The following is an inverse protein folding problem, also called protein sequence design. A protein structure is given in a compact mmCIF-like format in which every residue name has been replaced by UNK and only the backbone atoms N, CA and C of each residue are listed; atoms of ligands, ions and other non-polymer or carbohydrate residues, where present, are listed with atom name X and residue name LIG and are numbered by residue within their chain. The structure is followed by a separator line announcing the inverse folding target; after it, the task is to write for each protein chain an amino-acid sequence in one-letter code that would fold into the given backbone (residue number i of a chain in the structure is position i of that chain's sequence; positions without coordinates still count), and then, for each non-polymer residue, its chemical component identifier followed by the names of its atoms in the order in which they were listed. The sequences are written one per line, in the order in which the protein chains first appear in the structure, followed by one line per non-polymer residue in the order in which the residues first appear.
data_IF_938189267480
#
_entry.id   IF_938189267480
#
_cell.length_a   1.000
_cell.length_b   1.000
_cell.length_c   1.000
_cell.angle_alpha   90.00
_cell.angle_beta   90.00
_cell.angle_gamma   90.00
#
_symmetry.space_group_name_H-M   'P 1'
#
loop_
_entity.id
_entity.type
_entity.pdbx_description
1 polymer ?
#
# COMPACT_ATOMS: atom_id res chain seq x y z
N UNK A 1 -12.54 -39.88 -59.57
CA UNK A 1 -13.00 -39.73 -60.91
C UNK A 1 -12.58 -38.13 -60.82
N UNK A 2 -12.17 -37.53 -61.68
CA UNK A 2 -12.01 -36.23 -62.29
C UNK A 2 -13.27 -35.51 -62.45
N UNK A 3 -13.36 -34.31 -62.50
CA UNK A 3 -12.65 -33.47 -63.17
C UNK A 3 -12.98 -31.67 -62.64
N UNK A 4 -11.90 -30.70 -62.66
CA UNK A 4 -12.22 -29.46 -62.20
C UNK A 4 -12.73 -28.28 -63.35
N UNK A 5 -12.88 -26.92 -62.99
CA UNK A 5 -12.16 -25.65 -64.40
C UNK A 5 -11.78 -24.77 -63.74
N UNK A 6 -11.00 -24.14 -63.82
CA UNK A 6 -10.32 -22.87 -63.91
C UNK A 6 -10.89 -21.75 -64.49
N UNK A 7 -11.25 -20.31 -63.98
CA UNK A 7 -11.04 -19.47 -64.63
C UNK A 7 -10.07 -18.86 -63.96
N UNK A 8 -9.13 -18.08 -64.24
CA UNK A 8 -8.35 -16.76 -63.22
C UNK A 8 -8.54 -15.33 -64.10
N UNK A 9 -8.74 -14.28 -62.89
CA UNK A 9 -8.35 -13.02 -63.49
C UNK A 9 -7.63 -12.42 -62.25
N UNK A 10 -6.24 -12.06 -62.66
CA UNK A 10 -5.47 -11.12 -61.18
C UNK A 10 -5.85 -10.10 -61.08
N UNK A 11 -5.56 -9.43 -60.29
CA UNK A 11 -5.07 -8.31 -59.86
C UNK A 11 -4.24 -8.22 -58.55
N UNK A 12 -2.64 -7.92 -59.02
CA UNK A 12 -2.00 -8.05 -58.61
C UNK A 12 -1.70 -6.56 -57.30
N UNK A 13 -1.78 -6.62 -55.77
CA UNK A 13 -1.85 -5.71 -54.84
C UNK A 13 -0.96 -5.69 -54.29
N UNK A 14 0.40 -4.81 -54.68
CA UNK A 14 1.61 -5.03 -53.57
C UNK A 14 1.00 -4.81 -52.20
N UNK A 15 1.32 -6.24 -51.11
CA UNK A 15 0.97 -5.60 -49.47
C UNK A 15 2.24 -5.27 -49.62
N UNK A 16 2.85 -3.84 -49.44
CA UNK A 16 3.79 -3.20 -48.57
C UNK A 16 3.63 -3.36 -47.03
N UNK A 17 5.38 -4.01 -46.70
CA UNK A 17 5.22 -4.39 -45.32
C UNK A 17 5.20 -3.30 -44.70
N UNK A 18 4.13 -2.91 -43.57
CA UNK A 18 3.89 -1.72 -42.58
C UNK A 18 4.82 -2.59 -41.12
N UNK A 19 5.82 -2.88 -41.21
CA UNK A 19 6.84 -2.83 -40.21
C UNK A 19 6.28 -1.67 -38.95
N UNK A 20 5.18 -2.40 -37.75
CA UNK A 20 4.46 -1.71 -37.12
C UNK A 20 5.80 -1.47 -35.50
N UNK A 21 6.95 -0.66 -35.95
CA UNK A 21 7.22 -0.37 -34.49
C UNK A 21 6.48 -0.06 -33.33
N UNK A 22 6.66 -1.76 -32.39
CA UNK A 22 6.56 -2.15 -31.25
C UNK A 22 6.52 -1.17 -30.29
N UNK A 23 6.35 -0.57 -29.44
CA UNK A 23 6.47 0.54 -28.78
C UNK A 23 7.56 -0.12 -27.63
N UNK A 24 8.97 0.94 -27.59
CA UNK A 24 10.25 -0.08 -26.74
C UNK A 24 9.99 -0.17 -25.72
N UNK A 25 8.69 -0.11 -24.74
CA UNK A 25 8.64 0.20 -23.37
C UNK A 25 7.46 -1.48 -23.43
N UNK A 26 6.96 -1.78 -23.94
CA UNK A 26 6.23 -3.19 -24.03
C UNK A 26 7.36 -4.68 -24.16
N UNK A 27 8.58 -4.27 -24.95
CA UNK A 27 8.81 -4.98 -24.84
C UNK A 27 10.12 -5.62 -24.00
N UNK A 28 10.90 -4.43 -23.26
CA UNK A 28 11.64 -4.54 -21.89
C UNK A 28 11.28 -5.83 -20.78
N UNK A 29 9.70 -5.61 -20.92
CA UNK A 29 9.46 -6.30 -19.34
C UNK A 29 8.49 -7.89 -20.30
N UNK A 30 9.43 -8.11 -21.31
CA UNK A 30 8.76 -9.56 -21.73
C UNK A 30 10.44 -10.52 -21.02
N UNK A 31 9.98 -11.59 -20.31
CA UNK A 31 10.93 -12.56 -20.39
C UNK A 31 10.87 -13.36 -21.82
N UNK A 32 13.08 -13.14 -22.05
CA UNK A 32 13.06 -13.86 -22.85
C UNK A 32 12.85 -15.86 -22.65
N UNK A 33 12.02 -16.12 -23.92
CA UNK A 33 12.00 -17.34 -24.19
C UNK A 33 12.88 -18.41 -23.70
N UNK A 34 14.16 -17.77 -23.54
CA UNK A 34 15.58 -18.78 -23.51
C UNK A 34 15.30 -18.97 -22.15
N UNK A 35 14.73 -18.35 -21.12
CA UNK A 35 14.38 -18.46 -19.83
C UNK A 35 13.21 -18.94 -19.71
N UNK A 36 12.14 -18.68 -20.02
CA UNK A 36 11.00 -18.81 -19.64
C UNK A 36 10.67 -20.47 -20.32
N UNK A 37 11.58 -21.00 -21.18
CA UNK A 37 11.68 -22.56 -22.29
C UNK A 37 12.58 -23.24 -21.23
N UNK A 38 13.73 -23.08 -20.65
CA UNK A 38 14.62 -23.50 -19.82
C UNK A 38 14.51 -24.71 -19.37
N UNK A 39 14.39 -25.76 -19.41
CA UNK A 39 13.98 -27.35 -19.14
C UNK A 39 14.52 -27.30 -17.92
N UNK A 40 15.97 -27.31 -17.45
CA UNK A 40 16.79 -27.62 -16.27
C UNK A 40 16.43 -26.35 -15.55
N UNK A 41 15.65 -25.33 -15.64
CA UNK A 41 14.91 -24.11 -14.71
C UNK A 41 13.71 -24.75 -14.74
N UNK A 42 13.00 -24.74 -15.21
CA UNK A 42 11.47 -25.78 -14.88
C UNK A 42 11.69 -26.99 -13.92
N UNK A 43 12.37 -27.81 -14.23
CA UNK A 43 12.78 -28.76 -13.78
C UNK A 43 12.95 -28.34 -12.10
N UNK A 44 14.33 -27.74 -11.77
CA UNK A 44 14.17 -26.79 -10.44
C UNK A 44 13.63 -26.11 -9.51
N UNK A 45 12.32 -24.95 -10.43
CA UNK A 45 11.43 -24.88 -9.61
C UNK A 45 10.23 -25.62 -9.22
N UNK A 46 10.24 -26.70 -9.99
CA UNK A 46 9.36 -28.05 -9.49
C UNK A 46 9.42 -28.32 -8.01
N UNK A 47 10.62 -28.09 -7.18
CA UNK A 47 10.41 -28.44 -5.85
C UNK A 47 10.01 -27.34 -4.90
N UNK A 48 9.96 -25.96 -5.64
CA UNK A 48 8.79 -24.94 -4.96
C UNK A 48 7.33 -25.27 -5.45
N UNK A 49 6.51 -25.00 -4.14
CA UNK A 49 4.81 -25.19 -3.95
C UNK A 49 4.07 -24.72 -5.22
N UNK A 50 3.58 -25.50 -6.27
CA UNK A 50 3.13 -25.57 -7.07
C UNK A 50 1.89 -24.54 -6.95
N UNK A 51 1.41 -24.08 -6.08
CA UNK A 51 0.54 -23.14 -5.56
C UNK A 51 0.83 -21.45 -5.08
N UNK A 52 2.10 -21.28 -5.31
CA UNK A 52 3.24 -20.13 -4.73
C UNK A 52 3.56 -19.95 -6.20
N UNK A 53 3.52 -18.81 -6.34
CA UNK A 53 4.01 -17.74 -7.54
C UNK A 53 5.12 -16.77 -7.24
N UNK A 54 6.45 -17.76 -6.95
CA UNK A 54 7.42 -16.93 -6.75
C UNK A 54 8.29 -15.81 -7.42
N UNK A 55 7.85 -15.71 -9.51
CA UNK A 55 8.20 -15.25 -9.92
C UNK A 55 10.00 -15.27 -10.14
N UNK A 56 10.33 -16.65 -10.01
CA UNK A 56 11.75 -17.05 -10.07
C UNK A 56 11.94 -16.64 -11.94
N UNK A 57 11.08 -17.15 -13.08
CA UNK A 57 11.95 -16.52 -14.18
C UNK A 57 12.26 -15.08 -14.65
N UNK A 58 11.00 -14.30 -13.79
CA UNK A 58 11.35 -12.84 -14.25
C UNK A 58 12.61 -12.23 -12.94
N UNK A 59 12.35 -12.78 -11.92
CA UNK A 59 13.86 -12.54 -11.41
C UNK A 59 15.54 -12.74 -11.63
N UNK A 60 15.33 -14.11 -12.43
CA UNK A 60 16.51 -14.37 -13.04
C UNK A 60 16.68 -13.21 -13.99
N UNK A 61 15.83 -13.03 -15.11
CA UNK A 61 15.64 -11.93 -16.06
C UNK A 61 16.04 -10.51 -15.35
N UNK A 62 15.63 -10.13 -14.02
CA UNK A 62 15.79 -8.78 -13.72
C UNK A 62 17.06 -8.67 -13.50
N UNK A 63 17.56 -9.66 -12.59
CA UNK A 63 19.22 -9.53 -12.45
C UNK A 63 19.84 -9.43 -13.43
N UNK A 64 19.96 -10.30 -14.06
CA UNK A 64 20.44 -10.24 -15.54
C UNK A 64 20.56 -8.73 -16.19
N UNK A 65 19.53 -8.09 -17.01
CA UNK A 65 19.11 -6.76 -17.04
C UNK A 65 19.88 -6.02 -16.82
N UNK A 66 19.92 -6.15 -15.08
CA UNK A 66 20.36 -5.15 -14.11
C UNK A 66 22.32 -4.93 -14.16
N UNK A 67 22.86 -6.40 -14.45
CA UNK A 67 24.21 -7.04 -14.61
C UNK A 67 24.07 -7.11 -12.79
N UNK A 68 23.36 -7.35 -12.18
CA UNK A 68 23.42 -7.13 -10.66
C UNK A 68 24.71 -8.21 -10.39
N UNK A 69 25.20 -8.30 -9.57
CA UNK A 69 26.47 -9.01 -8.84
C UNK A 69 25.80 -9.73 -7.48
N UNK A 70 25.41 -8.84 -6.33
CA UNK A 70 25.21 -8.66 -5.40
C UNK A 70 23.78 -8.91 -5.11
N UNK A 71 22.62 -9.86 -4.83
CA UNK A 71 21.75 -10.19 -5.09
C UNK A 71 20.99 -10.23 -3.45
N UNK A 72 20.33 -9.20 -2.60
CA UNK A 72 19.73 -9.43 -1.21
C UNK A 72 18.03 -9.86 -1.59
N UNK A 73 17.98 -10.87 -0.39
CA UNK A 73 16.43 -11.54 -0.50
C UNK A 73 16.04 -10.75 0.67
N UNK A 74 14.87 -10.43 0.84
CA UNK A 74 14.10 -10.05 1.80
C UNK A 74 12.75 -11.07 1.89
N UNK A 75 12.59 -11.18 2.58
CA UNK A 75 11.29 -12.35 2.91
C UNK A 75 10.54 -12.41 4.43
N UNK A 76 8.93 -12.37 4.10
CA UNK A 76 8.44 -12.72 5.55
C UNK A 76 8.61 -14.34 5.96
N UNK A 77 8.63 -13.85 7.38
CA UNK A 77 8.79 -15.36 7.86
C UNK A 77 8.19 -16.80 7.87
N UNK A 78 7.15 -16.13 6.98
CA UNK A 78 5.99 -17.47 5.91
C UNK A 78 6.90 -17.74 5.20
N UNK A 79 7.83 -17.26 4.36
CA UNK A 79 8.25 -17.48 2.88
C UNK A 79 10.11 -17.57 3.62
N UNK A 80 10.45 -17.70 4.73
CA UNK A 80 11.95 -18.01 4.66
C UNK A 80 11.88 -19.11 4.40
N UNK A 81 11.10 -20.32 4.31
CA UNK A 81 11.36 -21.74 4.32
C UNK A 81 11.60 -22.16 3.13
N UNK A 82 11.50 -20.86 2.03
CA UNK A 82 12.26 -21.39 0.87
C UNK A 82 13.20 -20.41 0.36
N UNK A 83 14.01 -20.10 1.41
CA UNK A 83 14.70 -18.57 1.08
C UNK A 83 16.03 -19.63 0.44
N UNK A 84 16.89 -21.14 0.67
CA UNK A 84 17.70 -21.38 0.44
C UNK A 84 17.81 -22.05 -0.44
N UNK A 85 16.16 -22.79 -1.01
CA UNK A 85 16.37 -23.42 -1.94
C UNK A 85 16.06 -22.22 -3.58
N UNK A 86 15.40 -21.24 -3.26
CA UNK A 86 15.04 -19.78 -4.26
C UNK A 86 16.77 -19.08 -4.43
N UNK A 87 17.86 -19.14 -3.20
CA UNK A 87 19.47 -18.77 -3.53
C UNK A 87 20.09 -20.20 -4.27
N UNK A 88 19.92 -20.97 -4.03
CA UNK A 88 20.60 -22.35 -5.32
C UNK A 88 19.51 -21.98 -6.75
N UNK A 89 19.07 -21.88 -6.85
CA UNK A 89 17.96 -21.65 -7.98
C UNK A 89 18.76 -20.29 -9.19
N UNK A 90 18.88 -19.33 -7.96
CA UNK A 90 19.42 -17.84 -8.07
C UNK A 90 21.00 -18.29 -8.88
N UNK A 91 21.69 -18.64 -8.14
CA UNK A 91 23.07 -18.61 -8.01
C UNK A 91 23.22 -19.54 -9.60
N UNK A 92 22.44 -20.40 -9.93
CA UNK A 92 22.51 -21.87 -10.97
C UNK A 92 22.11 -20.79 -12.11
N UNK A 93 21.34 -20.30 -11.93
CA UNK A 93 20.83 -19.41 -13.10
C UNK A 93 21.33 -18.23 -13.62
N UNK A 94 21.98 -17.38 -12.69
CA UNK A 94 22.92 -16.10 -12.41
C UNK A 94 23.84 -16.15 -12.35
N UNK A 95 24.77 -14.98 -12.41
CA UNK A 95 26.39 -15.19 -12.27
C UNK A 95 26.10 -14.45 -10.80
N UNK A 96 25.00 -14.17 -9.97
CA UNK A 96 25.58 -12.92 -8.77
C UNK A 96 25.14 -13.94 -7.70
N UNK A 97 26.25 -13.32 -6.39
CA UNK A 97 26.16 -13.75 -5.12
C UNK A 97 24.73 -13.51 -4.73
N UNK A 98 24.51 -14.61 -3.94
CA UNK A 98 22.19 -14.47 -3.50
C UNK A 98 22.49 -14.72 -2.05
N UNK A 99 22.26 -13.66 -1.27
CA UNK A 99 22.51 -13.45 0.21
C UNK A 99 20.37 -13.49 0.61
N UNK A 100 20.00 -14.15 2.10
CA UNK A 100 19.13 -13.86 2.50
C UNK A 100 19.55 -13.00 3.36
N UNK A 101 18.24 -11.77 3.69
CA UNK A 101 18.26 -11.26 4.76
C UNK A 101 17.74 -11.63 6.07
N UNK A 102 18.46 -11.70 7.40
CA UNK A 102 17.99 -12.39 8.38
C UNK A 102 17.18 -11.61 9.33
N UNK A 103 17.14 -10.23 8.99
CA UNK A 103 15.80 -9.34 9.51
C UNK A 103 14.42 -9.40 9.43
N UNK A 104 13.92 -9.19 10.72
CA UNK A 104 11.92 -9.18 10.37
C UNK A 104 11.60 -8.52 9.22
N UNK A 105 10.97 -9.20 8.72
CA UNK A 105 9.91 -8.27 7.95
C UNK A 105 8.33 -8.43 7.51
N UNK A 106 7.29 -7.59 8.16
CA UNK A 106 6.43 -7.53 8.66
C UNK A 106 5.50 -7.00 7.71
N UNK A 107 6.00 -6.86 6.55
CA UNK A 107 5.14 -5.78 5.31
C UNK A 107 6.06 -4.97 4.41
N UNK A 108 5.63 -4.18 3.33
CA UNK A 108 6.04 -3.53 3.00
C UNK A 108 6.76 -1.85 3.23
N UNK A 109 5.89 -2.01 4.20
CA UNK A 109 6.84 -0.69 4.96
C UNK A 109 7.75 -1.22 5.40
N UNK A 110 8.69 -2.52 5.26
CA UNK A 110 9.90 -2.72 5.83
C UNK A 110 10.77 -2.95 5.06
N UNK A 111 10.90 -2.73 3.59
CA UNK A 111 11.81 -2.73 2.81
C UNK A 111 13.25 -2.26 2.88
N UNK A 112 14.04 -3.16 3.41
CA UNK A 112 15.06 -2.68 3.85
C UNK A 112 16.21 -2.39 2.81
N UNK A 113 16.29 -1.34 2.28
CA UNK A 113 17.29 -0.83 1.30
C UNK A 113 18.66 -0.30 2.09
N UNK A 114 18.80 -0.26 3.49
CA UNK A 114 19.68 0.60 3.98
C UNK A 114 20.61 -0.75 4.58
N UNK A 115 20.01 -2.02 4.63
CA UNK A 115 20.82 -3.00 5.11
C UNK A 115 21.18 -3.56 3.85
N UNK A 116 20.48 -3.84 3.23
CA UNK A 116 20.70 -4.31 1.62
C UNK A 116 22.23 -3.37 1.35
N UNK A 117 21.95 -2.13 0.90
CA UNK A 117 23.17 -1.44 0.57
C UNK A 117 24.95 -1.64 1.64
N UNK A 118 23.89 -1.90 2.39
CA UNK A 118 25.20 -1.76 3.71
C UNK A 118 26.00 -3.01 3.79
N UNK A 119 25.13 -4.18 3.47
CA UNK A 119 25.88 -5.98 2.61
C UNK A 119 26.78 -5.89 1.73
N UNK A 120 26.53 -4.96 0.88
CA UNK A 120 27.10 -4.42 -0.43
C UNK A 120 26.14 -4.93 -1.52
N UNK A 121 24.77 -5.32 -1.39
CA UNK A 121 23.97 -5.57 -2.68
C UNK A 121 23.87 -4.06 -3.65
N UNK A 122 23.70 -4.74 -4.74
CA UNK A 122 23.17 -4.10 -5.88
C UNK A 122 21.94 -4.23 -6.28
N UNK A 123 21.18 -5.32 -5.98
CA UNK A 123 19.80 -5.55 -6.44
C UNK A 123 18.90 -5.97 -5.07
N UNK A 124 17.90 -5.94 -4.91
CA UNK A 124 17.07 -6.21 -3.52
C UNK A 124 15.75 -6.94 -4.19
N UNK A 125 15.51 -8.27 -3.90
CA UNK A 125 14.07 -9.05 -4.55
C UNK A 125 13.19 -8.60 -2.76
N UNK A 126 12.33 -8.25 -2.58
CA UNK A 126 11.56 -8.43 -1.71
C UNK A 126 10.07 -9.05 -1.79
N UNK A 127 9.78 -10.26 -0.91
CA UNK A 127 8.64 -10.75 -1.24
C UNK A 127 7.55 -10.57 -0.40
N UNK A 128 6.47 -10.79 -1.30
CA UNK A 128 5.56 -11.39 0.00
C UNK A 128 4.16 -9.59 0.06
N UNK A 129 4.56 -9.05 -0.61
CA UNK A 129 4.33 -7.67 -0.52
C UNK A 129 4.15 -6.44 -1.23
N UNK A 130 2.93 -5.89 -1.45
CA UNK A 130 2.83 -4.59 -2.20
C UNK A 130 3.37 -2.79 -1.56
N UNK A 131 4.27 -2.67 -2.35
CA UNK A 131 5.12 -1.05 -1.95
C UNK A 131 3.81 -0.20 -1.63
N UNK A 132 3.59 0.47 -0.62
CA UNK A 132 3.41 1.84 -0.83
C UNK A 132 3.95 3.34 -0.65
N UNK A 133 5.20 2.59 -0.54
CA UNK A 133 6.10 3.93 -0.02
C UNK A 133 6.59 3.83 -1.44
N UNK A 134 6.94 5.35 -1.64
CA UNK A 134 7.98 5.59 -3.22
C UNK A 134 9.56 5.49 -3.00
N UNK A 135 10.27 4.49 -3.76
CA UNK A 135 11.32 4.24 -3.60
C UNK A 135 12.14 5.25 -4.39
N UNK A 136 12.92 6.38 -4.31
CA UNK A 136 13.78 6.91 -5.29
C UNK A 136 14.83 6.12 -5.36
N UNK A 137 14.46 5.20 -6.99
CA UNK A 137 15.21 4.99 -7.63
C UNK A 137 16.23 5.39 -8.20
N UNK A 138 16.60 6.53 -8.50
CA UNK A 138 17.11 7.70 -9.27
C UNK A 138 18.75 8.29 -8.53
N UNK A 139 18.52 7.90 -7.63
CA UNK A 139 19.53 8.14 -6.36
C UNK A 139 20.44 6.95 -5.46
N UNK A 140 19.94 6.03 -6.04
CA UNK A 140 20.21 4.65 -5.25
C UNK A 140 20.92 4.00 -6.37
N UNK A 141 22.02 3.34 -6.03
CA UNK A 141 22.97 1.85 -6.61
C UNK A 141 22.48 0.79 -6.41
N UNK A 142 20.82 0.60 -5.93
CA UNK A 142 20.37 -0.29 -5.57
C UNK A 142 18.96 -0.68 -6.07
N UNK A 143 18.57 -1.45 -7.07
CA UNK A 143 17.80 -1.78 -7.52
C UNK A 143 16.78 -2.79 -6.88
N UNK A 144 15.26 -2.19 -6.77
CA UNK A 144 14.25 -3.47 -5.74
C UNK A 144 13.91 -3.97 -6.39
N UNK A 145 13.40 -5.19 -6.81
CA UNK A 145 12.67 -5.93 -7.35
C UNK A 145 11.27 -6.43 -6.59
N UNK A 146 9.93 -6.31 -6.17
CA UNK A 146 8.78 -6.58 -5.19
C UNK A 146 8.16 -8.03 -6.69
N UNK A 147 8.47 -9.20 -5.46
CA UNK A 147 7.10 -10.28 -6.01
C UNK A 147 6.38 -10.60 -4.91
N UNK A 148 5.43 -10.35 -5.24
CA UNK A 148 4.06 -10.16 -4.45
C UNK A 148 3.80 -11.61 -3.96
N UNK A 149 4.33 -12.61 -4.69
CA UNK A 149 3.57 -14.72 -4.24
C UNK A 149 2.21 -14.63 -4.27
N UNK A 150 1.87 -14.49 -5.78
CA UNK A 150 0.39 -15.00 -5.69
C UNK A 150 0.24 -16.48 -5.26
N UNK A 151 -0.71 -16.42 -4.36
CA UNK A 151 -0.89 -17.98 -3.98
C UNK A 151 -2.73 -18.03 -4.76
N UNK A 152 -2.49 -19.31 -5.47
CA UNK A 152 -4.04 -19.89 -5.71
C UNK A 152 -4.28 -21.02 -4.96
N UNK A 153 -5.87 -20.46 -4.88
CA UNK A 153 -6.68 -21.14 -3.86
C UNK A 153 -7.94 -21.62 -4.69
N UNK A 154 -8.50 -22.75 -4.54
CA UNK A 154 -9.88 -23.25 -4.93
C UNK A 154 -10.91 -22.27 -4.72
N UNK A 155 -10.97 -21.45 -5.84
CA UNK A 155 -12.24 -20.58 -5.65
C UNK A 155 -13.52 -20.93 -6.10
N UNK A 156 -14.01 -22.28 -6.46
CA UNK A 156 -15.02 -22.61 -6.45
C UNK A 156 -15.49 -22.83 -5.29
N UNK A 157 -14.78 -23.43 -4.14
CA UNK A 157 -15.27 -23.87 -3.12
C UNK A 157 -15.45 -22.50 -2.29
N UNK A 158 -14.49 -21.35 -2.35
CA UNK A 158 -14.56 -20.04 -1.95
C UNK A 158 -16.50 -19.20 -2.71
N UNK A 159 -16.72 -19.92 -3.74
CA UNK A 159 -18.11 -19.09 -4.57
C UNK A 159 -19.11 -19.64 -3.98
N UNK A 160 -19.04 -20.93 -3.40
CA UNK A 160 -20.28 -21.68 -3.08
C UNK A 160 -20.49 -21.61 -1.81
N UNK A 161 -19.28 -21.59 -0.86
CA UNK A 161 -19.56 -20.88 0.63
C UNK A 161 -20.09 -19.27 0.55
N UNK A 162 -19.83 -18.58 -0.22
CA UNK A 162 -20.78 -17.46 -0.28
C UNK A 162 -22.22 -17.63 -0.67
N UNK A 163 -21.89 -18.53 -1.82
CA UNK A 163 -23.64 -18.72 -2.10
C UNK A 163 -24.59 -19.82 -1.36
N UNK A 164 -23.79 -20.04 -0.46
CA UNK A 164 -24.80 -20.87 0.21
C UNK A 164 -24.71 -19.60 1.69
N UNK A 165 -24.39 -18.80 1.83
CA UNK A 165 -24.24 -18.24 3.30
C UNK A 165 -25.05 -16.81 2.86
N UNK A 166 -25.22 -15.94 1.71
CA UNK A 166 -25.55 -15.17 1.34
C UNK A 166 -26.73 -15.41 0.19
N UNK A 167 -28.04 -14.19 0.35
CA UNK A 167 -28.90 -14.41 -1.00
C UNK A 167 -27.99 -14.06 -2.70
N UNK A 168 -28.53 -14.16 -3.44
CA UNK A 168 -27.75 -13.80 -4.49
C UNK A 168 -28.05 -12.38 -4.60
N UNK A 169 -28.46 -11.16 -4.20
CA UNK A 169 -28.72 -9.91 -4.35
C UNK A 169 -28.19 -9.33 -3.78
N UNK A 170 -27.42 -9.93 -2.45
CA UNK A 170 -26.68 -8.95 -1.63
C UNK A 170 -25.45 -7.75 -2.05
N UNK A 171 -25.38 -7.03 -1.67
CA UNK A 171 -24.18 -6.01 -1.50
C UNK A 171 -22.84 -6.48 -1.10
N UNK A 172 -21.84 -6.32 -1.46
CA UNK A 172 -21.26 -7.68 -0.61
C UNK A 172 -19.56 -7.09 -1.03
N UNK A 173 -18.90 -6.42 -0.44
CA UNK A 173 -17.41 -6.36 -0.13
C UNK A 173 -16.35 -7.41 -0.26
N UNK A 174 -15.90 -7.71 -1.23
CA UNK A 174 -14.90 -8.69 -1.33
C UNK A 174 -13.37 -8.22 -1.30
N UNK A 175 -12.54 -8.51 0.11
CA UNK A 175 -11.53 -7.72 0.52
C UNK A 175 -10.12 -8.41 0.55
N UNK A 176 -9.03 -8.77 0.91
CA UNK A 176 -7.83 -9.90 0.53
C UNK A 176 -6.64 -8.87 0.88
N UNK A 177 -5.70 -9.73 1.38
CA UNK A 177 -4.08 -8.83 1.06
C UNK A 177 -3.32 -9.24 -0.25
N UNK A 178 -2.23 -8.92 -0.33
CA UNK A 178 -1.76 -9.45 -1.77
C UNK A 178 -1.42 -10.32 -2.38
N UNK A 179 -1.37 -11.68 -1.33
CA UNK A 179 -0.78 -13.05 -1.95
C UNK A 179 -2.17 -13.68 -2.57
N UNK A 180 -3.57 -13.39 -2.52
CA UNK A 180 -4.96 -13.68 -3.05
C UNK A 180 -5.62 -12.32 -3.68
N UNK A 181 -4.83 -11.71 -3.85
CA UNK A 181 -5.94 -10.33 -4.57
C UNK A 181 -6.15 -10.52 -6.17
N UNK A 182 -5.38 -11.65 -6.83
CA UNK A 182 -5.53 -12.22 -8.17
C UNK A 182 -6.85 -13.02 -8.11
N UNK A 183 -7.15 -13.16 -7.25
CA UNK A 183 -8.40 -14.19 -7.01
C UNK A 183 -9.99 -13.20 -6.79
N UNK A 184 -9.66 -12.33 -6.42
CA UNK A 184 -10.89 -11.14 -6.32
C UNK A 184 -11.23 -10.34 -7.90
N UNK A 185 -10.25 -10.58 -8.65
CA UNK A 185 -10.48 -9.92 -9.77
C UNK A 185 -11.38 -10.15 -10.75
N UNK A 186 -12.69 -9.05 -10.84
CA UNK A 186 -13.64 -8.76 -11.70
C UNK A 186 -12.94 -7.49 -12.93
N UNK A 187 -12.96 -7.57 -13.42
CA UNK A 187 -12.28 -6.26 -14.30
C UNK A 187 -13.73 -5.10 -14.11
N UNK A 188 -13.55 -3.40 -14.27
CA UNK A 188 -12.31 -3.29 -14.24
C UNK A 188 -12.13 -2.34 -12.76
N UNK A 189 -10.98 -2.41 -12.45
CA UNK A 189 -10.58 -2.01 -11.05
C UNK A 189 -10.08 -2.69 -9.73
N UNK A 190 -8.85 -3.17 -9.44
CA UNK A 190 -8.58 -3.89 -8.04
C UNK A 190 -8.53 -2.71 -6.50
N UNK A 191 -9.74 -2.67 -6.23
CA UNK A 191 -9.79 -1.88 -4.96
C UNK A 191 -9.57 -2.96 -3.51
N UNK A 192 -9.76 -4.40 -4.13
CA UNK A 192 -9.91 -5.28 -2.80
C UNK A 192 -8.81 -5.87 -2.12
N UNK A 193 -7.84 -5.06 -2.15
CA UNK A 193 -6.38 -4.71 -1.36
C UNK A 193 -6.78 -4.53 0.17
N UNK A 194 -6.29 -4.69 1.39
CA UNK A 194 -6.60 -3.90 2.27
C UNK A 194 -5.44 -4.70 2.95
N UNK A 195 -4.15 -3.29 4.00
CA UNK A 195 -3.36 -3.62 4.47
C UNK A 195 -3.93 -3.25 6.31
N UNK A 196 -2.91 -3.74 7.46
CA UNK A 196 -2.96 -3.03 8.61
C UNK A 196 -3.18 -1.65 8.92
N UNK A 197 -2.60 -0.85 7.86
CA UNK A 197 -2.28 0.54 8.60
C UNK A 197 -3.55 1.75 7.03
N UNK A 198 -4.02 0.80 6.59
CA UNK A 198 -4.98 1.22 5.46
C UNK A 198 -6.32 0.63 5.58
N UNK A 199 -7.39 1.62 5.37
CA UNK A 199 -8.81 0.46 4.98
C UNK A 199 -9.51 1.57 4.65
N UNK A 200 -10.33 1.14 3.65
CA UNK A 200 -11.28 1.79 2.86
C UNK A 200 -12.89 2.35 4.17
N UNK A 201 -13.51 3.53 3.99
CA UNK A 201 -14.67 3.20 4.33
C UNK A 201 -15.52 2.83 3.50
N UNK A 202 -16.28 1.65 3.82
CA UNK A 202 -17.06 0.80 2.85
C UNK A 202 -18.21 1.78 2.74
N UNK A 203 -19.32 1.74 1.17
CA UNK A 203 -20.11 2.01 0.86
C UNK A 203 -21.31 1.93 2.36
N UNK A 204 -22.35 2.50 2.06
CA UNK A 204 -23.80 1.92 3.19
C UNK A 204 -24.22 1.06 2.31
N UNK A 205 -24.61 0.92 1.38
CA UNK A 205 -24.96 -0.20 0.93
C UNK A 205 -24.37 -1.49 0.72
N UNK A 206 -23.28 -1.49 1.39
CA UNK A 206 -22.69 -2.79 1.64
C UNK A 206 -23.00 -3.28 2.87
N UNK A 207 -23.67 -4.54 2.84
CA UNK A 207 -24.55 -5.56 3.49
C UNK A 207 -23.58 -6.30 4.37
N UNK A 208 -22.41 -6.87 3.94
CA UNK A 208 -21.34 -7.67 4.19
C UNK A 208 -19.85 -7.35 3.88
N UNK A 209 -18.65 -7.55 4.46
CA UNK A 209 -17.52 -7.49 4.39
C UNK A 209 -16.88 -8.86 3.82
N UNK A 210 -16.52 -9.43 3.19
CA UNK A 210 -15.92 -10.54 3.21
C UNK A 210 -14.41 -10.72 2.66
N UNK A 211 -13.29 -11.10 3.77
CA UNK A 211 -11.97 -11.48 3.52
C UNK A 211 -11.48 -12.61 3.10
N UNK A 212 -10.87 -12.67 2.43
CA UNK A 212 -10.12 -13.85 1.59
C UNK A 212 -8.91 -13.50 2.15
N UNK A 213 -8.29 -14.90 3.42
CA UNK A 213 -7.25 -14.80 3.65
C UNK A 213 -7.90 -15.73 5.26
N UNK A 214 -6.30 -16.19 5.84
CA UNK A 214 -6.14 -16.94 7.13
C UNK A 214 -5.57 -15.85 8.22
N UNK A 215 -5.27 -15.37 8.36
CA UNK A 215 -5.25 -14.09 9.22
C UNK A 215 -6.55 -13.14 9.98
N UNK A 216 -6.35 -12.50 11.01
CA UNK A 216 -7.32 -11.64 11.03
C UNK A 216 -6.69 -9.96 11.51
N UNK A 217 -5.66 -10.28 11.02
CA UNK A 217 -4.62 -8.48 11.13
C UNK A 217 -5.24 -7.95 9.99
N UNK A 218 -5.03 -7.99 8.92
CA UNK A 218 -6.03 -7.24 7.91
C UNK A 218 -7.28 -7.04 7.95
N UNK A 219 -8.00 -8.22 8.43
CA UNK A 219 -9.53 -8.20 8.33
C UNK A 219 -10.32 -7.19 9.66
N UNK A 220 -9.29 -7.00 10.76
CA UNK A 220 -9.82 -6.52 11.77
C UNK A 220 -9.38 -4.37 11.89
N UNK A 221 -8.36 -4.14 10.31
CA UNK A 221 -8.27 -3.00 9.66
C UNK A 221 -9.56 -2.33 9.27
N UNK A 222 -10.10 -3.14 8.35
CA UNK A 222 -11.56 -2.94 8.02
C UNK A 222 -12.83 -3.15 9.09
N UNK A 223 -12.20 -4.36 9.91
CA UNK A 223 -13.92 -3.93 10.72
C UNK A 223 -13.77 -2.71 11.94
N UNK A 224 -12.68 -2.53 12.11
CA UNK A 224 -12.16 -1.00 12.88
C UNK A 224 -12.73 0.28 12.27
N UNK A 225 -12.52 0.05 11.17
CA UNK A 225 -12.97 1.50 10.04
C UNK A 225 -14.07 1.25 9.67
N UNK A 226 -14.85 0.03 10.07
CA UNK A 226 -16.60 -0.11 9.42
C UNK A 226 -16.90 -0.40 10.44
N UNK A 227 -17.17 -0.58 11.69
CA UNK A 227 -17.58 -1.18 12.49
C UNK A 227 -19.33 -1.31 12.57
N UNK A 228 -20.01 -0.81 11.48
CA UNK A 228 -21.88 -1.76 11.92
C UNK A 228 -21.22 -2.29 10.27
N UNK A 229 -20.64 -2.62 9.65
CA UNK A 229 -20.64 -3.78 8.72
C UNK A 229 -20.15 -4.98 8.65
N UNK A 230 -21.15 -6.47 8.86
CA UNK A 230 -20.91 -7.86 9.38
C UNK A 230 -20.14 -8.10 8.37
N UNK A 231 -18.91 -8.75 9.16
CA UNK A 231 -17.55 -9.27 8.65
C UNK A 231 -17.28 -10.38 8.70
N UNK A 232 -16.82 -11.34 7.35
CA UNK A 232 -16.69 -12.64 7.18
C UNK A 232 -15.25 -12.99 6.68
N UNK A 233 -14.22 -13.79 7.20
CA UNK A 233 -13.46 -14.31 6.68
C UNK A 233 -13.37 -15.93 5.84
N UNK A 234 -12.88 -15.97 5.12
CA UNK A 234 -12.92 -17.04 4.04
C UNK A 234 -11.52 -18.13 4.43
N UNK A 235 -11.02 -18.68 5.08
CA UNK A 235 -9.81 -19.36 4.71
C UNK A 235 -9.18 -20.53 4.28
N UNK A 236 -8.44 -20.21 2.94
CA UNK A 236 -8.21 -20.65 2.15
C UNK A 236 -7.95 -21.98 1.76
N UNK A 237 -7.36 -22.10 3.59
CA UNK A 237 -6.43 -23.46 3.61
C UNK A 237 -7.53 -24.35 4.15
N UNK A 238 -8.26 -23.87 5.41
CA UNK A 238 -8.96 -24.26 6.31
C UNK A 238 -10.25 -24.87 5.78
N UNK A 239 -10.74 -23.89 4.25
CA UNK A 239 -12.21 -23.88 3.44
C UNK A 239 -13.06 -23.81 4.77
N UNK A 240 -13.03 -22.48 5.57
CA UNK A 240 -14.09 -22.18 6.11
C UNK A 240 -14.10 -21.16 5.83
N UNK A 241 -15.68 -20.76 5.81
CA UNK A 241 -15.98 -19.22 6.06
C UNK A 241 -17.13 -18.92 7.20
N UNK A 242 -16.09 -17.88 8.15
CA UNK A 242 -16.63 -18.07 9.75
C UNK A 242 -16.80 -16.39 9.41
N UNK A 243 -17.82 -15.80 10.61
CA UNK A 243 -17.94 -14.71 10.88
C UNK A 243 -17.60 -14.14 11.63
N UNK A 244 -17.17 -13.08 11.86
CA UNK A 244 -15.56 -12.43 12.51
C UNK A 244 -16.29 -11.39 13.51
N UNK A 245 -16.32 -10.74 14.39
CA UNK A 245 -16.11 -10.11 15.74
C UNK A 245 -15.09 -9.56 16.42
N UNK A 246 -14.95 -7.86 16.04
CA UNK A 246 -14.03 -7.21 16.66
C UNK A 246 -14.67 -6.37 18.13
N UNK A 247 -14.15 -6.48 18.53
CA UNK A 247 -14.47 -5.99 20.46
C UNK A 247 -14.51 -3.82 20.30
N UNK A 248 -15.20 -3.72 19.22
CA UNK A 248 -14.76 -1.97 19.51
C UNK A 248 -14.84 -1.41 20.39
N UNK A 249 -15.97 -1.77 21.59
CA UNK A 249 -16.11 -1.36 23.26
C UNK A 249 -14.78 -1.39 23.64
N UNK A 250 -14.31 -2.54 23.74
CA UNK A 250 -12.70 -2.82 24.47
C UNK A 250 -11.66 -1.38 23.67
N UNK A 251 -11.66 -2.13 22.47
CA UNK A 251 -10.39 -1.47 22.01
C UNK A 251 -10.53 0.16 21.94
N UNK A 252 -11.88 0.66 22.04
CA UNK A 252 -11.88 1.95 21.86
C UNK A 252 -11.19 2.86 23.91
N UNK A 253 -12.29 1.81 24.54
CA UNK A 253 -11.89 2.21 25.74
C UNK A 253 -10.34 1.92 26.33
N UNK A 254 -9.62 1.01 26.06
CA UNK A 254 -8.53 0.73 26.07
C UNK A 254 -7.80 2.27 25.26
N UNK A 255 -7.85 2.64 24.08
CA UNK A 255 -7.30 3.61 23.63
C UNK A 255 -7.75 4.55 24.30
N UNK A 256 -8.94 5.40 24.52
CA UNK A 256 -8.98 6.53 25.29
C UNK A 256 -8.66 6.38 26.40
N UNK A 257 -8.53 5.60 27.45
CA UNK A 257 -7.70 5.33 29.19
C UNK A 257 -6.12 5.76 28.38
N UNK A 258 -5.71 4.64 27.86
CA UNK A 258 -4.12 5.43 27.54
C UNK A 258 -4.45 7.18 26.51
N UNK A 259 -5.20 7.48 26.26
CA UNK A 259 -5.02 8.77 25.78
C UNK A 259 -5.36 9.68 27.23
N UNK A 260 -6.24 9.28 28.24
CA UNK A 260 -6.32 10.07 29.89
C UNK A 260 -5.24 9.56 30.41
N UNK A 261 -4.42 9.28 30.46
CA UNK A 261 -3.38 8.93 31.12
C UNK A 261 -2.49 9.72 30.54
N UNK A 262 -2.40 9.85 29.29
CA UNK A 262 -1.32 10.79 28.55
C UNK A 262 -1.79 12.28 29.03
N UNK A 263 -2.36 12.91 28.63
CA UNK A 263 -2.67 13.61 29.35
C UNK A 263 -2.25 14.65 30.44
N UNK A 264 -1.98 13.83 31.87
CA UNK A 264 -1.30 14.08 32.75
C UNK A 264 0.22 13.61 32.78
N UNK A 265 1.04 13.10 31.40
CA UNK A 265 2.01 12.61 31.36
C UNK A 265 3.00 13.75 31.97
N UNK A 266 3.67 13.91 32.50
CA UNK A 266 5.03 15.20 32.83
C UNK A 266 6.04 14.60 31.76
N UNK A 267 6.47 13.82 31.20
CA UNK A 267 7.83 13.42 30.31
C UNK A 267 7.37 12.35 29.06
N UNK A 268 7.50 13.02 27.82
CA UNK A 268 7.07 12.16 26.92
C UNK A 268 8.27 11.34 26.44
N UNK A 269 8.26 9.94 25.76
CA UNK A 269 9.21 9.36 24.70
C UNK A 269 8.82 9.42 23.04
N UNK A 270 9.17 10.09 22.27
CA UNK A 270 8.85 10.24 20.88
C UNK A 270 10.09 9.37 20.36
N UNK A 271 9.37 8.29 19.93
CA UNK A 271 9.81 6.86 18.91
C UNK A 271 9.55 7.34 17.62
N UNK A 272 10.85 7.04 16.81
CA UNK A 272 11.49 7.08 15.47
C UNK A 272 11.32 5.45 15.20
N UNK A 273 10.34 4.76 14.20
CA UNK A 273 10.62 3.37 13.95
C UNK A 273 11.86 3.24 12.88
N UNK A 274 12.50 2.82 12.73
CA UNK A 274 13.31 2.36 11.98
C UNK A 274 13.70 1.28 10.98
N UNK A 275 12.79 0.57 11.67
CA UNK A 275 12.54 -0.79 10.15
C UNK A 275 12.25 -0.27 8.91
N UNK A 276 12.77 -0.65 8.06
CA UNK A 276 12.33 -0.16 6.21
C UNK A 276 12.00 1.32 6.53
N UNK A 277 10.56 1.83 6.27
CA UNK A 277 10.16 2.63 5.87
C UNK A 277 8.87 3.03 6.65
N UNK A 278 8.59 2.40 7.87
CA UNK A 278 7.76 2.51 9.12
C UNK A 278 7.63 4.09 9.31
N UNK A 279 8.79 4.66 10.19
CA UNK A 279 9.10 6.05 10.60
C UNK A 279 9.03 7.62 9.68
N UNK A 280 8.43 8.31 10.00
CA UNK A 280 8.34 9.64 9.10
C UNK A 280 9.14 11.04 10.03
N UNK A 281 10.06 11.43 9.88
CA UNK A 281 10.87 12.24 10.25
C UNK A 281 9.81 13.47 10.67
N UNK A 282 9.03 14.00 9.00
CA UNK A 282 8.31 14.76 9.60
C UNK A 282 7.10 14.92 10.45
N UNK A 283 6.36 13.91 10.83
CA UNK A 283 5.48 13.58 11.56
C UNK A 283 6.74 13.73 13.30
N UNK A 284 7.42 13.23 13.12
CA UNK A 284 8.39 13.47 14.56
C UNK A 284 8.48 14.52 14.84
N UNK A 285 9.42 15.63 13.76
CA UNK A 285 9.35 17.23 13.85
C UNK A 285 7.99 17.94 14.11
N UNK A 286 6.74 17.40 13.83
CA UNK A 286 5.92 18.13 14.34
C UNK A 286 5.29 17.75 15.98
N UNK A 287 5.60 16.47 16.41
CA UNK A 287 5.21 16.32 17.25
C UNK A 287 6.10 16.84 18.41
N UNK A 288 7.56 16.85 18.09
CA UNK A 288 8.65 17.63 19.03
C UNK A 288 7.92 19.58 18.96
N UNK A 289 7.91 19.78 17.78
CA UNK A 289 7.61 21.40 17.62
C UNK A 289 6.34 21.64 18.83
N UNK A 290 5.48 20.83 18.60
CA UNK A 290 3.78 20.54 19.44
C UNK A 290 4.95 20.46 20.87
N UNK A 291 5.40 19.49 21.57
CA UNK A 291 5.90 19.17 23.10
C UNK A 291 6.19 20.44 23.40
N UNK A 292 7.22 20.80 22.35
CA UNK A 292 7.89 22.26 22.71
C UNK A 292 7.05 23.61 22.91
N UNK A 293 6.24 23.58 22.36
CA UNK A 293 5.40 24.62 22.52
C UNK A 293 4.14 24.88 23.64
N UNK A 294 3.91 23.14 24.02
CA UNK A 294 3.61 22.91 25.33
C UNK A 294 4.34 22.80 26.82
N UNK A 295 5.92 23.38 26.69
CA UNK A 295 6.95 23.32 27.83
C UNK A 295 7.22 21.93 28.25
N UNK A 296 6.69 20.43 27.79
CA UNK A 296 6.64 19.32 27.67
C UNK A 296 8.16 18.60 27.22
N UNK A 297 8.47 18.11 28.48
CA UNK A 297 10.17 17.61 28.25
C UNK A 297 9.63 16.20 27.12
N UNK A 298 11.08 15.69 26.86
CA UNK A 298 10.73 14.89 25.86
C UNK A 298 11.79 14.02 25.38
N UNK A 299 11.92 12.60 25.13
CA UNK A 299 13.00 11.99 24.98
C UNK A 299 13.09 11.72 23.40
N UNK A 300 13.87 11.13 22.72
CA UNK A 300 13.69 10.82 21.05
C UNK A 300 14.45 9.13 21.14
N UNK A 301 13.86 8.67 20.94
CA UNK A 301 14.33 7.29 20.87
C UNK A 301 13.79 6.83 19.52
N UNK A 302 15.36 5.93 18.39
CA UNK A 302 14.85 5.54 16.82
C UNK A 302 15.16 4.04 17.62
N UNK A 303 14.16 3.39 17.01
CA UNK A 303 14.10 1.89 17.45
C UNK A 303 13.62 0.69 15.85
N UNK A 304 13.95 -0.47 15.76
CA UNK A 304 13.64 -1.23 14.22
C UNK A 304 12.55 -1.51 14.60
N UNK A 305 12.41 -2.18 16.52
CA UNK A 305 11.85 -3.03 16.81
C UNK A 305 11.21 -2.52 18.15
N UNK A 306 9.96 -2.60 18.74
CA UNK A 306 9.32 -1.51 19.59
C UNK A 306 9.04 -2.89 20.69
N UNK A 307 9.46 -3.14 21.88
CA UNK A 307 9.18 -4.03 23.01
C UNK A 307 8.79 -3.49 23.88
N UNK A 308 7.89 -3.59 24.92
CA UNK A 308 7.86 -3.53 26.09
C UNK A 308 9.23 -3.19 27.00
N UNK A 309 10.01 -4.96 26.86
CA UNK A 309 11.13 -4.53 27.48
C UNK A 309 12.18 -3.50 27.52
N UNK A 310 12.23 -3.48 26.44
CA UNK A 310 12.94 -2.12 26.04
C UNK A 310 12.81 -0.81 26.28
N UNK A 311 11.25 -0.44 26.42
CA UNK A 311 10.81 0.61 26.81
C UNK A 311 10.65 0.95 28.13
N UNK A 312 10.80 -0.51 28.95
CA UNK A 312 10.97 -0.20 30.11
C UNK A 312 11.97 0.07 31.17
N UNK A 313 13.35 -0.17 30.29
CA UNK A 313 14.25 0.75 30.57
C UNK A 313 14.88 1.74 30.94
N UNK A 314 13.67 2.72 30.11
CA UNK A 314 13.46 4.46 30.52
C UNK A 314 12.32 4.82 31.57
N UNK A 315 12.63 4.10 32.70
CA UNK A 315 11.35 4.22 33.71
C UNK A 315 10.67 6.21 33.83
N UNK A 316 11.80 7.22 33.48
CA UNK A 316 11.54 8.37 33.11
C UNK A 316 10.57 8.83 32.54
N UNK A 317 10.47 7.99 31.55
CA UNK A 317 9.12 8.00 30.57
C UNK A 317 7.61 8.11 30.69
N UNK A 318 6.58 9.07 30.69
CA UNK A 318 5.49 8.56 31.29
C UNK A 318 4.54 8.24 30.12
N UNK A 319 4.84 8.71 29.17
CA UNK A 319 4.04 8.31 27.75
C UNK A 319 4.73 8.19 26.69
N UNK A 320 4.76 6.98 25.86
CA UNK A 320 5.01 6.72 24.77
C UNK A 320 4.19 7.35 23.06
N UNK A 321 4.97 8.27 22.03
CA UNK A 321 3.97 7.88 21.15
C UNK A 321 5.05 7.77 20.14
N UNK A 322 4.58 6.48 19.31
CA UNK A 322 5.29 5.96 18.03
C UNK A 322 5.07 6.34 16.99
N UNK A 323 6.09 6.64 16.16
CA UNK A 323 5.99 7.25 14.86
C UNK A 323 6.76 5.95 13.90
N UNK A 324 5.65 4.55 13.96
CA UNK A 324 6.42 3.39 13.04
C UNK A 324 5.09 3.10 12.70
N UNK A 325 4.72 1.51 12.84
CA UNK A 325 3.38 0.72 12.63
C UNK A 325 2.23 0.78 13.38
N UNK A 326 0.80 1.73 13.45
CA UNK A 326 -0.14 1.89 13.68
C UNK A 326 -0.59 0.63 14.98
N UNK A 327 -0.69 -0.37 14.53
CA UNK A 327 -0.97 -1.58 14.56
C UNK A 327 -0.30 -1.91 16.13
N UNK A 328 0.87 -1.73 16.36
CA UNK A 328 1.56 -1.54 17.69
C UNK A 328 0.76 -0.90 18.52
N UNK A 329 -0.01 0.29 18.59
CA UNK A 329 -0.65 0.82 19.59
C UNK A 329 -2.09 0.33 19.98
N UNK A 330 -2.32 -0.01 18.73
CA UNK A 330 -3.93 -0.47 18.54
C UNK A 330 -3.90 -1.73 19.12
N UNK A 331 -3.48 -3.13 18.99
CA UNK A 331 -3.45 -4.29 19.19
C UNK A 331 -2.76 -4.50 20.54
N UNK A 332 -1.24 -4.42 20.46
CA UNK A 332 -0.33 -4.33 21.48
C UNK A 332 0.02 -3.61 22.47
N UNK A 333 -0.79 -2.23 22.32
CA UNK A 333 -0.60 -0.73 23.47
C UNK A 333 -0.84 -1.50 24.86
N UNK A 334 -1.32 -2.40 25.21
CA UNK A 334 -1.90 -2.56 26.72
C UNK A 334 -1.14 -3.98 26.84
N UNK A 335 0.41 -4.25 26.46
CA UNK A 335 0.92 -5.10 26.87
C UNK A 335 2.24 -4.27 27.34
N UNK A 336 2.43 -2.63 26.99
CA UNK A 336 3.38 -2.05 27.28
C UNK A 336 2.85 -1.32 28.79
N UNK A 337 3.57 -1.45 29.67
CA UNK A 337 3.48 -1.08 31.00
C UNK A 337 3.37 0.60 31.57
N UNK A 338 3.07 1.26 30.19
CA UNK A 338 3.22 2.70 30.33
C UNK A 338 2.33 2.93 28.83
N UNK A 339 1.34 3.98 28.56
CA UNK A 339 0.74 4.06 27.37
C UNK A 339 1.45 4.48 26.48
N UNK A 340 1.02 3.89 25.01
CA UNK A 340 2.21 3.82 23.62
C UNK A 340 1.08 3.98 23.00
N UNK A 341 1.68 5.41 22.32
CA UNK A 341 0.06 6.21 21.42
C UNK A 341 0.76 6.28 20.13
N UNK A 342 -0.46 6.13 19.02
CA UNK A 342 -0.16 6.14 17.96
C UNK A 342 0.04 7.95 17.87
N UNK A 343 0.13 8.36 16.11
CA UNK A 343 0.25 10.16 16.21
C UNK A 343 -0.51 10.89 16.48
N UNK A 344 -1.56 10.05 15.82
CA UNK A 344 -3.21 10.68 15.87
C UNK A 344 -3.93 10.68 16.96
N UNK A 345 -3.73 9.51 18.30
CA UNK A 345 -3.54 9.78 19.32
C UNK A 345 -2.98 10.40 20.43
N UNK A 346 -1.95 11.00 19.85
CA UNK A 346 -0.92 12.11 20.92
C UNK A 346 -1.60 13.12 20.43
N UNK A 347 -1.96 13.62 18.67
CA UNK A 347 -2.76 14.71 18.71
C UNK A 347 -4.15 14.63 19.54
N UNK A 348 -5.00 13.74 19.93
CA UNK A 348 -5.86 13.99 21.25
C UNK A 348 -5.79 14.28 22.08
N UNK A 349 -4.48 13.58 22.66
CA UNK A 349 -3.86 13.74 23.87
C UNK A 349 -3.33 15.51 24.53
N UNK A 350 -2.48 15.81 23.36
CA UNK A 350 -2.32 17.31 23.21
C UNK A 350 -3.13 18.32 22.88
N UNK A 351 -4.36 17.84 22.85
CA UNK A 351 -5.41 18.77 22.37
C UNK A 351 -5.53 19.76 21.25
N UNK A 352 -4.81 18.64 20.31
CA UNK A 352 -4.53 19.51 18.96
C UNK A 352 -6.18 19.44 18.31
N UNK A 353 -6.70 17.90 18.19
CA UNK A 353 -7.39 17.64 17.51
C UNK A 353 -8.57 16.72 18.78
N UNK A 354 -9.84 16.43 18.44
CA UNK A 354 -10.96 15.54 19.27
C UNK A 354 -10.80 14.53 18.32
N UNK A 355 -10.86 13.57 19.36
CA UNK A 355 -11.83 12.35 19.21
C UNK A 355 -12.48 11.76 17.80
N UNK A 356 -12.55 11.23 16.80
CA UNK A 356 -12.53 10.49 15.84
C UNK A 356 -13.23 8.85 15.97
N UNK A 357 -14.73 8.92 15.16
CA UNK A 357 -15.43 8.59 15.33
C UNK A 357 -15.87 7.78 14.05
N UNK A 358 -15.76 6.85 13.07
CA UNK A 358 -15.11 5.99 13.68
C UNK A 358 -13.52 5.97 14.00
N UNK A 359 -12.65 5.05 14.31
CA UNK A 359 -11.22 5.24 14.46
C UNK A 359 -10.09 5.08 13.20
N UNK A 360 -9.87 6.67 13.14
CA UNK A 360 -9.18 6.17 11.74
C UNK A 360 -7.91 5.26 11.41
N UNK A 361 -8.37 4.12 10.36
CA UNK A 361 -7.16 3.41 9.94
C UNK A 361 -6.92 3.51 8.44
N UNK A 362 -6.89 4.66 7.94
CA UNK A 362 -5.97 5.24 6.58
C UNK A 362 -4.55 5.81 6.76
N UNK A 363 -3.52 5.65 7.64
CA UNK A 363 -2.56 6.94 8.33
C UNK A 363 -1.45 7.11 6.51
N UNK A 364 -2.05 6.44 5.57
CA UNK A 364 -1.37 6.90 4.05
C UNK A 364 -2.51 7.26 3.28
N UNK A 365 -3.40 7.56 3.78
CA UNK A 365 -4.63 8.90 2.63
C UNK A 365 -3.70 9.77 1.85
N UNK A 366 -4.18 9.66 0.59
CA UNK A 366 -3.63 11.16 -0.25
C UNK A 366 -4.76 11.99 0.69
N UNK A 367 -5.51 12.51 1.18
CA UNK A 367 -6.84 13.23 1.42
C UNK A 367 -6.32 12.70 3.12
N UNK A 368 -4.88 13.38 3.38
CA UNK A 368 -4.69 13.33 4.56
C UNK A 368 -6.12 13.98 5.83
N UNK A 369 -5.84 13.53 6.80
CA UNK A 369 -6.62 13.76 8.34
C UNK A 369 -5.60 14.59 8.86
N UNK A 370 -4.45 15.16 8.65
CA UNK A 370 -3.88 15.54 10.12
C UNK A 370 -2.60 15.42 9.55
N UNK A 371 -1.75 16.67 10.61
CA UNK A 371 -0.40 16.26 10.61
C UNK A 371 0.23 15.42 11.24
N UNK A 372 -0.39 14.08 11.77
CA UNK A 372 -0.19 12.60 12.02
C UNK A 372 -0.15 11.75 10.82
N UNK A 373 -0.72 12.30 10.12
CA UNK A 373 -0.38 11.08 8.77
C UNK A 373 0.76 11.00 7.77
N UNK A 374 0.96 9.91 7.08
CA UNK A 374 2.33 10.13 6.47
C UNK A 374 2.25 10.99 5.09
N UNK A 375 1.04 11.17 4.38
CA UNK A 375 1.03 11.89 3.01
C UNK A 375 0.43 13.69 3.32
N UNK A 376 0.55 13.53 5.12
CA UNK A 376 -0.19 15.16 5.14
C UNK A 376 1.13 16.32 4.51
N UNK A 377 0.14 17.24 3.64
CA UNK A 377 0.66 18.16 2.75
C UNK A 377 1.33 18.08 1.91
N UNK A 378 1.28 16.84 1.53
CA UNK A 378 1.46 16.62 -0.04
C UNK A 378 0.48 16.21 -0.93
N UNK A 379 0.00 17.31 -1.40
CA UNK A 379 -1.17 17.52 -2.55
C UNK A 379 -1.44 16.76 -3.73
N UNK A 380 -1.83 15.79 -3.73
CA UNK A 380 -2.36 15.14 -4.61
C UNK A 380 -3.41 15.71 -5.58
N UNK A 381 -3.50 16.10 -6.73
CA UNK A 381 -3.92 16.52 -7.56
C UNK A 381 -5.79 15.87 -7.50
N UNK A 382 -6.75 16.25 -7.11
CA UNK A 382 -7.79 15.33 -6.87
C UNK A 382 -7.87 14.80 -8.48
N UNK A 383 -8.05 13.09 -8.50
CA UNK A 383 -7.50 12.48 -9.65
C UNK A 383 -9.50 12.78 -9.61
N UNK A 384 -9.41 13.55 -11.20
CA UNK A 384 -11.30 13.81 -11.44
C UNK A 384 -11.58 12.25 -11.79
N UNK A 385 -12.91 12.13 -11.87
CA UNK A 385 -13.17 10.34 -12.01
C UNK A 385 -13.11 10.27 -13.50
N UNK A 386 -12.64 9.30 -13.86
CA UNK A 386 -11.48 8.42 -15.04
C UNK A 386 -13.68 8.47 -16.10
N UNK A 387 -13.93 9.31 -17.23
CA UNK A 387 -14.69 8.40 -17.89
C UNK A 387 -15.36 7.42 -17.82
N UNK A 388 -16.15 6.77 -17.97
CA UNK A 388 -16.56 5.28 -18.70
C UNK A 388 -16.12 5.37 -20.20
N UNK A 389 -15.20 4.45 -20.44
CA UNK A 389 -14.49 4.25 -21.93
C UNK A 389 -15.56 3.81 -22.28
N UNK A 390 -16.21 4.84 -23.36
CA UNK A 390 -17.38 4.69 -24.18
C UNK A 390 -17.30 3.41 -24.94
N UNK A 391 -18.06 2.64 -24.85
CA UNK A 391 -18.06 1.23 -25.94
C UNK A 391 -18.35 1.58 -27.07
N UNK A 392 -17.65 1.15 -28.09
CA UNK A 392 -17.69 1.47 -29.38
C UNK A 392 -19.37 0.43 -29.75
N UNK A 393 -20.33 1.38 -29.60
CA UNK A 393 -21.67 0.80 -29.83
C UNK A 393 -21.26 1.08 -31.96
N UNK A 394 -21.48 -0.17 -32.48
CA UNK A 394 -21.67 -0.54 -33.97
C UNK A 394 -22.85 0.89 -34.46
N UNK A 395 -22.37 0.87 -36.20
CA UNK A 395 -23.22 1.78 -36.40
C UNK A 395 -24.43 1.31 -37.27
N UNK A 396 -25.28 1.12 -36.71
CA UNK A 396 -26.50 0.67 -37.21
C UNK A 396 -27.01 1.88 -37.54
N UNK A 397 -27.31 1.79 -39.08
CA UNK A 397 -28.41 2.95 -40.13
C UNK A 397 -29.71 2.78 -39.76
N UNK A 398 -29.97 4.27 -39.33
CA UNK A 398 -31.38 4.76 -39.96
C UNK A 398 -31.71 6.16 -39.65
N UNK A 399 -32.35 7.21 -40.61
CA UNK A 399 -32.53 8.33 -40.96
C UNK A 399 -32.99 9.04 -40.54
N UNK A 400 -33.29 10.52 -40.52
CA UNK A 400 -34.50 11.24 -40.27
C UNK A 400 -34.09 12.37 -39.42
N UNK A 401 -34.84 13.25 -40.35
CA UNK A 401 -34.91 14.85 -40.13
C UNK A 401 -33.95 16.22 -39.46
N UNK A 402 -33.70 17.32 -39.58
CA UNK A 402 -34.08 18.64 -39.10
C UNK A 402 -34.84 18.74 -38.01
N UNK A 403 -33.73 19.73 -37.36
CA UNK A 403 -34.86 20.92 -36.54
C UNK A 403 -34.28 21.83 -36.00
N UNK A 404 -34.11 23.25 -36.52
CA UNK A 404 -33.36 24.67 -35.49
C UNK A 404 -33.63 24.52 -34.53
N UNK A 405 -33.17 24.81 -33.61
CA UNK A 405 -32.96 26.22 -32.36
C UNK A 405 -31.55 27.14 -31.70
N UNK A 406 -31.84 28.09 -32.33
CA UNK A 406 -31.69 29.08 -30.78
C UNK A 406 -30.50 29.23 -30.50
N UNK A 407 -28.95 29.76 -30.56
CA UNK A 407 -28.14 29.87 -29.78
C UNK A 407 -28.95 31.60 -29.26
N UNK A 408 -28.19 31.66 -27.56
CA UNK A 408 -28.57 32.65 -27.37
C UNK A 408 -27.03 33.09 -26.29
N UNK A 409 -25.93 34.32 -26.52
CA UNK A 409 -25.02 34.57 -25.97
C UNK A 409 -25.70 35.73 -24.55
N UNK A 410 -24.66 35.41 -23.51
CA UNK A 410 -24.41 36.31 -22.42
C UNK A 410 -23.13 36.17 -21.50
N UNK A 411 -22.48 36.87 -21.81
CA UNK A 411 -21.30 36.98 -20.99
C UNK A 411 -21.12 38.28 -19.83
N UNK A 412 -20.87 37.99 -18.66
CA UNK A 412 -19.99 38.84 -17.97
C UNK A 412 -20.75 40.25 -17.11
N UNK A 413 -20.60 39.80 -16.25
CA UNK A 413 -20.43 41.16 -14.91
C UNK A 413 -19.68 39.92 -13.61
N UNK A 414 -18.59 40.63 -12.88
CA UNK A 414 -17.63 41.83 -13.24
C UNK A 414 -16.37 41.21 -11.90
N UNK A 415 -15.44 42.16 -11.68
CA UNK A 415 -14.28 42.43 -10.87
C UNK A 415 -13.05 43.34 -11.20
N UNK A 416 -13.41 43.89 -9.99
CA UNK A 416 -12.62 45.42 -10.07
C UNK A 416 -11.71 45.39 -8.74
N UNK A 417 -10.67 45.60 -8.55
CA UNK A 417 -9.76 46.64 -7.42
C UNK A 417 -9.64 47.49 -7.18
N UNK A 418 -9.66 48.48 -6.37
CA UNK A 418 -9.22 49.74 -6.30
C UNK A 418 -8.19 49.60 -5.28
N UNK A 419 -7.23 50.56 -5.82
CA UNK A 419 -5.97 50.73 -5.28
C UNK A 419 -5.62 52.08 -4.69
N UNK A 420 -4.85 52.22 -3.60
CA UNK A 420 -3.97 53.57 -2.54
C UNK A 420 -4.04 54.74 -2.95
N UNK A 421 -3.76 55.36 -1.57
CA UNK A 421 -2.66 56.68 -1.59
C UNK A 421 -2.77 57.19 -0.09
N UNK A 422 -1.63 56.79 0.34
CA UNK A 422 -0.47 58.04 0.88
C UNK A 422 -0.77 58.23 2.36
N UNK A 423 0.07 58.16 3.37
CA UNK A 423 1.14 59.11 4.16
C UNK A 423 0.78 60.22 4.99
N UNK A 424 1.11 60.02 6.43
CA UNK A 424 1.80 61.30 7.36
C UNK A 424 2.03 60.76 8.42
N UNK A 425 3.72 60.81 9.17
CA UNK A 425 4.36 61.09 10.40
C UNK A 425 5.45 60.27 10.86
N UNK A 426 6.19 60.89 11.19
CA UNK A 426 7.62 60.89 11.21
C UNK A 426 7.92 60.97 12.63
N UNK A 427 9.26 60.13 13.23
CA UNK A 427 9.97 60.78 14.84
C UNK A 427 10.62 59.90 15.13
N UNK A 428 11.94 59.62 15.18
CA UNK A 428 12.79 59.92 16.12
C UNK A 428 13.49 58.27 17.19
N UNK A 429 14.71 57.26 17.49
CA UNK A 429 16.39 57.73 18.09
C UNK A 429 15.66 56.95 19.23
N UNK A 430 17.12 56.31 18.74
CA UNK A 430 18.07 55.97 20.29
C UNK A 430 17.96 54.91 21.22
N UNK A 431 19.03 54.14 20.51
CA UNK A 431 20.13 52.94 21.24
C UNK A 431 20.16 53.34 22.46
N UNK A 432 20.71 52.31 23.54
CA UNK A 432 21.49 52.23 24.31
C UNK A 432 21.69 50.79 24.97
N UNK A 433 23.04 50.45 24.48
CA UNK A 433 23.09 49.01 25.60
C UNK A 433 23.64 48.90 27.34
N UNK A 434 23.85 47.63 28.04
CA UNK A 434 25.04 47.39 27.81
C UNK A 434 24.54 46.11 27.24
#
# INVERSE_FOLDING_TARGET
MALGNHCSMGQTLLKASLEGRVPRGRLANQIPPEILNNPQLQAAIQVLPSNYNFEIPKTIWRVQQAQAKKVALQMPEGLLLFACTIVDILERFTEAEVMVMGDVTYGACCVDDFTARALGADFLVHYGHSCLVPMDTSAQDLRVLYVFVDIRIDTTHLLDSIRLTFPPASALALVSTIQFVSTLQCKPLSPGEILGCTSPYLPKEVEAVIYLGDGRFHLESVMIANPDVPAYRYDPYSKVLSREHYDHQRMQTNRQEAIATARSAKSWGLILGTLGRQGSPKILEHLESRLQALGLPFVRLLLSEIFPSKLSLLPQVDVWVQVACPRLSIDWGTAFPKPLLTPYEAAVALRDISWQQPYPMDFYAGSSLGPWTVNHGRDRPSQAPRRPALGKVGRDSQGGRSGRSLATRAEAAAKRPLREMHASGMDDVADVGP
#
